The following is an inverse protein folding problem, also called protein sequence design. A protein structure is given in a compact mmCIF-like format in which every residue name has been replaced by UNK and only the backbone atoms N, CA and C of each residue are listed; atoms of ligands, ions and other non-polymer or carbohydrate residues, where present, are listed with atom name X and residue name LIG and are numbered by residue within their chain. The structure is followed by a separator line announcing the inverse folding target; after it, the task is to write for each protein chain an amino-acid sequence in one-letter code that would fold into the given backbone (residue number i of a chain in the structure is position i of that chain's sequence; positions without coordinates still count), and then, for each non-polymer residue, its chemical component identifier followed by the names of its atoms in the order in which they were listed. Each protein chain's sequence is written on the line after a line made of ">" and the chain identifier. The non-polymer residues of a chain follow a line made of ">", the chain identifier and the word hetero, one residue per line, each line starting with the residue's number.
data_IF_251951724623
#
_entry.id   IF_251951724623
#
_cell.length_a   1.000
_cell.length_b   1.000
_cell.length_c   1.000
_cell.angle_alpha   90.00
_cell.angle_beta   90.00
_cell.angle_gamma   90.00
#
_symmetry.space_group_name_H-M   'P 1'
#
loop_
_entity.id
_entity.type
_entity.pdbx_description
1 polymer ?
#
# COMPACT_ATOMS: atom_id res chain seq x y z
N UNK A 1 3.01 28.47 8.56
CA UNK A 1 3.27 27.61 7.34
C UNK A 1 1.80 27.77 7.16
N UNK A 2 1.22 28.10 5.37
CA UNK A 2 -0.09 29.18 5.42
C UNK A 2 -1.07 27.77 5.02
N UNK A 3 0.00 26.46 4.72
CA UNK A 3 -0.74 25.48 4.44
C UNK A 3 -1.40 24.49 6.00
N UNK A 4 -1.22 24.73 7.11
CA UNK A 4 -1.63 23.81 7.93
C UNK A 4 -2.55 24.17 9.00
N UNK A 5 -3.40 25.18 8.87
CA UNK A 5 -4.76 25.38 9.31
C UNK A 5 -5.69 24.25 8.03
N UNK A 6 -5.80 24.41 6.57
CA UNK A 6 -6.59 23.88 5.59
C UNK A 6 -6.33 21.96 5.82
N UNK A 7 -4.78 22.04 6.21
CA UNK A 7 -4.45 20.48 6.75
C UNK A 7 -5.16 19.64 7.84
N UNK A 8 -5.28 20.38 9.10
CA UNK A 8 -5.65 20.09 10.39
C UNK A 8 -7.49 20.67 10.03
N UNK A 9 -8.01 20.65 9.02
CA UNK A 9 -9.38 20.58 8.87
C UNK A 9 -9.70 19.46 8.55
N UNK A 10 -8.95 19.05 7.43
CA UNK A 10 -8.63 17.80 5.94
C UNK A 10 -8.50 16.54 6.99
N UNK A 11 -7.88 16.71 8.14
CA UNK A 11 -7.32 15.25 9.37
C UNK A 11 -8.68 15.50 10.30
N UNK A 12 -8.96 16.65 10.77
CA UNK A 12 -10.70 16.87 11.44
C UNK A 12 -12.03 15.65 10.49
N UNK A 13 -11.82 16.33 8.99
CA UNK A 13 -13.13 15.90 8.29
C UNK A 13 -12.77 14.24 7.94
N UNK A 14 -11.16 13.75 7.67
CA UNK A 14 -11.23 12.11 8.20
C UNK A 14 -11.90 11.49 9.10
N UNK A 15 -11.67 11.72 10.14
CA UNK A 15 -12.20 11.22 11.31
C UNK A 15 -13.00 11.34 11.30
N UNK A 16 -14.16 12.39 10.76
CA UNK A 16 -15.51 12.49 10.44
C UNK A 16 -16.60 11.15 10.17
N UNK A 17 -17.23 10.08 11.20
CA UNK A 17 -17.56 9.29 10.63
C UNK A 17 -19.05 9.16 9.88
N UNK A 18 -19.74 10.64 10.33
CA UNK A 18 -20.98 11.26 9.86
C UNK A 18 -20.68 11.51 8.44
N UNK A 19 -19.78 11.73 7.66
CA UNK A 19 -19.61 12.55 6.09
C UNK A 19 -19.11 11.04 5.34
N UNK A 20 -20.67 11.32 4.15
CA UNK A 20 -20.32 10.64 2.69
C UNK A 20 -18.74 10.81 2.15
N UNK A 21 -19.01 10.07 1.45
CA UNK A 21 -17.07 10.04 0.31
C UNK A 21 -17.89 11.14 -0.17
N UNK A 22 -18.45 11.77 -1.17
CA UNK A 22 -18.64 12.74 -1.97
C UNK A 22 -18.76 13.94 -1.02
N UNK A 23 -19.00 14.09 0.17
CA UNK A 23 -18.49 15.07 1.31
C UNK A 23 -17.24 15.61 1.36
N UNK A 24 -17.00 14.02 2.25
CA UNK A 24 -15.34 14.23 2.39
C UNK A 24 -14.46 14.51 1.30
N UNK A 25 -14.52 14.01 -0.14
CA UNK A 25 -13.70 14.30 -1.36
C UNK A 25 -14.06 16.11 -1.74
N UNK A 26 -15.03 16.60 -1.38
CA UNK A 26 -15.75 17.69 -1.77
C UNK A 26 -14.51 19.04 -0.56
N UNK A 27 -14.98 18.44 0.59
CA UNK A 27 -14.16 19.03 1.68
C UNK A 27 -12.51 18.93 1.25
N UNK A 28 -11.63 17.70 0.77
CA UNK A 28 -10.57 17.78 0.69
C UNK A 28 -10.63 18.88 -0.22
N UNK A 29 -11.09 18.86 -1.65
CA UNK A 29 -11.02 19.70 -2.99
C UNK A 29 -10.61 21.36 -2.17
N UNK A 30 -12.08 21.54 -1.17
CA UNK A 30 -12.03 22.66 -1.02
C UNK A 30 -11.04 23.70 -0.68
N UNK A 31 -10.23 22.66 0.98
CA UNK A 31 -9.06 22.79 1.29
C UNK A 31 -7.86 22.87 0.65
N UNK A 32 -8.20 22.25 -0.18
CA UNK A 32 -6.48 22.48 -0.78
C UNK A 32 -6.72 23.66 -1.95
N UNK A 33 -8.40 24.10 -2.76
CA UNK A 33 -8.17 25.57 -3.16
C UNK A 33 -7.35 26.62 -1.79
N UNK A 34 -8.27 25.99 -0.54
CA UNK A 34 -7.54 27.30 0.49
C UNK A 34 -6.25 27.63 0.40
N UNK A 35 -5.42 26.10 0.46
CA UNK A 35 -4.30 26.20 1.03
C UNK A 35 -3.39 26.85 -0.01
N UNK A 36 -4.14 27.00 -1.12
CA UNK A 36 -3.15 27.68 -2.39
C UNK A 36 -3.27 28.69 -2.49
N UNK A 37 -4.48 29.35 -1.81
CA UNK A 37 -5.21 30.82 -2.50
C UNK A 37 -4.05 31.49 -0.87
N UNK A 38 -3.80 31.18 0.32
CA UNK A 38 -2.99 31.36 1.23
C UNK A 38 -1.62 31.42 1.26
N UNK A 39 -1.47 30.84 0.54
CA UNK A 39 0.47 30.63 -0.06
C UNK A 39 0.76 31.96 -0.89
N UNK A 40 -0.71 31.45 -2.04
CA UNK A 40 -0.49 32.59 -2.74
C UNK A 40 -0.21 33.97 -2.72
N UNK A 41 -0.94 34.45 -1.52
CA UNK A 41 -1.35 35.33 -1.03
C UNK A 41 0.30 35.95 -0.24
N UNK A 42 0.31 34.67 0.91
CA UNK A 42 1.83 35.04 1.19
C UNK A 42 3.36 35.39 0.27
N UNK A 43 3.41 34.68 -0.88
CA UNK A 43 4.28 34.35 -1.75
C UNK A 43 4.36 35.79 -2.50
N UNK A 44 2.64 36.48 -2.72
CA UNK A 44 2.65 37.98 -3.43
C UNK A 44 3.48 38.81 -2.01
N UNK A 45 3.15 38.92 -1.30
CA UNK A 45 3.72 39.78 -0.01
C UNK A 45 4.73 39.66 -0.03
N UNK A 46 5.68 38.51 -0.26
CA UNK A 46 6.82 38.37 0.03
C UNK A 46 7.65 38.68 -1.54
N UNK A 47 7.45 38.66 -2.09
CA UNK A 47 7.93 39.02 -3.47
C UNK A 47 8.70 38.17 -3.97
N UNK A 48 8.18 36.61 -3.34
CA UNK A 48 9.17 35.43 -3.46
C UNK A 48 8.11 34.09 -4.96
N UNK A 49 7.96 34.47 -5.98
CA UNK A 49 7.71 33.98 -6.77
C UNK A 49 8.28 33.23 -8.12
N UNK A 50 9.19 32.12 -7.64
CA UNK A 50 9.81 31.23 -8.21
C UNK A 50 9.09 30.27 -8.59
N UNK A 51 9.10 29.90 -9.61
CA UNK A 51 8.65 28.55 -10.54
C UNK A 51 7.60 28.50 -11.34
N UNK A 52 7.44 27.82 -11.99
CA UNK A 52 5.94 27.38 -12.70
C UNK A 52 4.75 26.96 -12.16
N UNK A 53 5.44 26.45 -10.57
CA UNK A 53 4.74 25.25 -9.63
C UNK A 53 3.96 26.35 -9.12
N UNK A 54 2.15 25.92 -8.95
CA UNK A 54 1.33 26.27 -7.74
C UNK A 54 1.71 26.29 -6.56
N UNK A 55 1.89 27.40 -5.50
CA UNK A 55 2.17 28.21 -4.32
C UNK A 55 1.71 27.03 -3.53
N UNK A 56 2.76 26.13 -2.76
CA UNK A 56 2.16 25.10 -1.43
C UNK A 56 1.60 24.11 -1.49
N UNK A 57 1.09 23.89 -3.01
CA UNK A 57 -0.13 22.88 -3.78
C UNK A 57 1.16 21.39 -3.26
N UNK A 58 2.27 20.97 -3.48
CA UNK A 58 2.93 19.88 -3.40
C UNK A 58 2.74 19.28 -1.54
N UNK A 59 3.39 20.54 -0.60
CA UNK A 59 3.12 20.25 0.38
C UNK A 59 2.07 19.74 0.76
N UNK A 60 0.81 20.45 0.19
CA UNK A 60 -0.52 20.30 0.77
C UNK A 60 -0.78 18.81 0.56
N UNK A 61 -0.12 18.45 -0.54
CA UNK A 61 -1.12 17.39 -1.19
C UNK A 61 -0.36 15.89 -0.47
N UNK A 62 1.14 16.69 -0.25
CA UNK A 62 1.85 15.44 0.66
C UNK A 62 1.30 14.99 1.91
N UNK A 63 1.10 16.16 2.96
CA UNK A 63 0.68 16.04 3.71
C UNK A 63 -0.75 15.64 3.94
N UNK A 64 -1.77 16.17 2.83
CA UNK A 64 -3.44 15.37 2.79
C UNK A 64 -3.00 13.78 2.67
N UNK A 65 -2.16 13.24 1.81
CA UNK A 65 -2.13 11.86 1.38
C UNK A 65 -1.76 11.03 2.20
N UNK A 66 -0.77 11.56 3.23
CA UNK A 66 0.23 11.09 4.39
C UNK A 66 -0.92 10.98 5.72
N UNK A 67 -2.02 11.77 6.30
CA UNK A 67 -2.91 12.18 6.52
C UNK A 67 -4.03 10.83 6.34
N UNK A 68 -4.34 11.16 5.07
CA UNK A 68 -5.29 9.96 4.55
C UNK A 68 -4.83 8.71 4.53
N UNK A 69 -3.73 8.14 4.68
CA UNK A 69 -3.29 6.79 4.44
C UNK A 69 -3.45 6.60 5.51
N UNK A 70 -2.88 7.68 6.64
CA UNK A 70 -2.43 6.81 7.83
C UNK A 70 -3.74 6.78 9.03
N UNK A 71 -5.02 7.52 8.59
CA UNK A 71 -6.18 7.30 8.72
C UNK A 71 -6.80 5.66 8.34
N UNK A 72 -6.87 5.38 6.59
CA UNK A 72 -7.24 4.81 6.33
C UNK A 72 -6.66 3.22 6.95
N UNK A 73 -5.12 3.13 7.22
CA UNK A 73 -4.78 1.89 7.71
C UNK A 73 -4.73 1.50 8.84
N UNK A 74 -5.28 2.25 9.43
CA UNK A 74 -5.49 2.38 11.02
C UNK A 74 -7.44 2.12 11.53
N UNK A 75 -7.93 2.51 10.52
CA UNK A 75 -9.40 2.29 10.69
C UNK A 75 -9.76 1.23 9.22
N UNK A 76 -9.49 -0.29 9.45
CA UNK A 76 -9.77 -1.09 8.95
C UNK A 76 -11.17 -1.46 8.55
N UNK A 77 -12.27 -0.70 9.37
CA UNK A 77 -13.71 -0.95 9.02
C UNK A 77 -14.31 0.10 8.10
N UNK A 78 -13.05 1.11 7.56
CA UNK A 78 -13.63 2.51 6.29
C UNK A 78 -13.20 2.13 5.48
N UNK A 79 -12.16 1.31 5.10
CA UNK A 79 -11.02 0.99 3.84
C UNK A 79 -11.97 1.40 2.45
N UNK A 80 -13.29 0.71 2.61
CA UNK A 80 -14.33 0.80 1.53
C UNK A 80 -14.44 2.17 1.48
N UNK A 81 -15.38 3.21 2.63
CA UNK A 81 -15.29 4.14 2.49
C UNK A 81 -14.16 5.63 1.96
N UNK A 82 -12.82 4.88 2.27
CA UNK A 82 -12.00 5.50 1.85
C UNK A 82 -11.47 5.47 0.49
N UNK A 83 -11.92 4.23 -0.10
CA UNK A 83 -11.81 4.06 -1.50
C UNK A 83 -12.73 4.57 -2.34
N UNK A 84 -14.22 5.16 -1.93
CA UNK A 84 -14.90 5.86 -2.56
C UNK A 84 -14.86 6.89 -2.33
N UNK A 85 -14.19 7.56 -1.29
CA UNK A 85 -13.38 9.20 -1.70
C UNK A 85 -13.06 9.66 -2.26
N UNK A 86 -11.49 8.31 -2.52
CA UNK A 86 -10.56 8.53 -3.96
C UNK A 86 -11.45 8.58 -5.18
N UNK A 87 -12.14 7.71 -5.42
CA UNK A 87 -13.55 7.66 -6.79
C UNK A 87 -14.35 8.96 -6.96
N UNK A 88 -14.64 9.56 -5.67
CA UNK A 88 -15.44 10.79 -5.44
C UNK A 88 -14.63 12.00 -6.49
N UNK A 89 -13.30 11.77 -5.72
CA UNK A 89 -11.98 12.90 -6.36
C UNK A 89 -11.81 12.50 -7.87
N UNK A 90 -11.65 11.12 -8.22
CA UNK A 90 -11.46 11.28 -9.60
C UNK A 90 -12.93 11.66 -10.37
N UNK A 91 -14.03 11.45 -9.99
CA UNK A 91 -15.16 11.61 -10.63
C UNK A 91 -15.60 13.23 -11.38
N UNK A 92 -15.53 14.06 -10.24
CA UNK A 92 -16.59 15.32 -10.00
C UNK A 92 -14.73 16.45 -9.94
N UNK A 93 -13.88 16.34 -9.56
CA UNK A 93 -13.31 18.27 -9.22
C UNK A 93 -12.03 18.23 -9.90
N UNK A 94 -12.55 18.39 -11.77
CA UNK A 94 -11.36 19.01 -12.25
C UNK A 94 -11.72 20.05 -13.24
N UNK A 95 -12.86 20.86 -12.39
CA UNK A 95 -13.33 21.75 -12.65
C UNK A 95 -12.63 22.84 -12.42
N UNK A 96 -12.52 23.98 -13.15
CA UNK A 96 -11.48 25.56 -13.10
C UNK A 96 -10.26 25.51 -12.41
N UNK A 97 -9.07 24.87 -12.56
CA UNK A 97 -7.82 25.06 -11.93
C UNK A 97 -7.14 24.33 -12.97
N UNK A 98 -6.08 25.37 -13.24
CA UNK A 98 -4.93 25.42 -13.84
C UNK A 98 -3.62 25.04 -13.14
N UNK A 99 -3.89 23.99 -12.03
CA UNK A 99 -2.56 24.00 -11.21
C UNK A 99 -1.33 23.15 -11.63
N UNK A 100 -0.55 23.15 -11.37
CA UNK A 100 0.92 23.02 -11.91
C UNK A 100 1.58 22.50 -10.79
N UNK A 101 2.53 21.00 -10.63
CA UNK A 101 2.67 20.87 -9.51
C UNK A 101 4.44 20.01 -10.63
N UNK A 102 5.41 20.01 -10.27
CA UNK A 102 7.01 19.85 -11.11
C UNK A 102 6.24 20.24 -12.39
N UNK A 103 6.13 21.08 -13.13
CA UNK A 103 5.97 21.49 -14.48
C UNK A 103 4.79 20.75 -15.16
N UNK A 104 3.82 20.13 -14.29
CA UNK A 104 3.03 19.35 -15.33
C UNK A 104 1.64 19.95 -14.65
N UNK A 105 0.47 19.67 -15.31
CA UNK A 105 -0.46 20.11 -14.55
C UNK A 105 -1.18 18.90 -13.95
N UNK A 106 -1.79 19.60 -12.62
CA UNK A 106 -2.06 18.36 -11.67
C UNK A 106 -3.80 17.93 -12.03
N UNK A 107 -4.17 17.23 -12.04
CA UNK A 107 -5.46 16.78 -11.98
C UNK A 107 -5.76 15.27 -11.61
N UNK A 108 -7.14 15.73 -10.64
CA UNK A 108 -7.38 14.71 -9.61
C UNK A 108 -8.19 12.99 -10.50
N UNK A 109 -8.47 13.11 -11.92
CA UNK A 109 -8.91 11.99 -12.48
C UNK A 109 -7.52 11.28 -12.43
N UNK A 110 -6.15 11.74 -12.44
CA UNK A 110 -4.99 11.21 -12.66
C UNK A 110 -4.25 10.88 -11.77
N UNK A 111 -4.63 10.46 -10.44
CA UNK A 111 -3.98 10.78 -8.92
C UNK A 111 -3.13 9.51 -9.41
N UNK A 112 -3.14 8.61 -9.96
CA UNK A 112 -2.30 7.01 -10.28
C UNK A 112 -1.10 7.35 -10.78
N UNK A 113 -0.65 8.50 -11.47
CA UNK A 113 0.52 8.56 -12.91
C UNK A 113 1.14 9.88 -11.82
N UNK A 114 0.58 10.55 -10.61
CA UNK A 114 1.19 11.42 -9.80
C UNK A 114 1.81 11.48 -8.91
N UNK A 115 2.60 11.73 -8.78
CA UNK A 115 3.79 11.40 -7.87
C UNK A 115 3.40 11.38 -6.33
N UNK A 116 2.49 12.73 -6.17
CA UNK A 116 2.38 13.07 -4.72
C UNK A 116 1.51 11.71 -3.80
N UNK A 117 0.91 10.82 -4.16
CA UNK A 117 0.18 10.12 -3.50
C UNK A 117 0.95 8.64 -4.18
N UNK A 118 1.30 8.51 -4.79
CA UNK A 118 2.36 7.49 -5.60
C UNK A 118 3.69 7.54 -4.38
N UNK A 119 4.21 8.67 -4.04
CA UNK A 119 5.35 8.42 -3.34
C UNK A 119 4.54 8.64 -1.82
N UNK A 120 3.70 9.25 -1.49
CA UNK A 120 3.34 8.89 -0.24
C UNK A 120 2.94 7.05 0.68
N UNK A 121 2.21 6.88 -1.09
CA UNK A 121 2.19 5.83 -0.90
C UNK A 121 3.32 4.20 -0.52
N UNK A 122 4.34 5.21 -1.63
CA UNK A 122 5.69 4.31 -1.10
C UNK A 122 6.49 4.68 -0.19
N UNK A 123 6.32 5.66 0.81
CA UNK A 123 6.85 6.22 1.41
C UNK A 123 6.83 5.61 3.31
N UNK A 124 4.92 5.51 3.17
CA UNK A 124 4.16 4.61 4.33
C UNK A 124 4.56 2.78 3.88
N UNK A 125 5.21 2.51 2.99
CA UNK A 125 5.54 1.29 2.45
C UNK A 125 7.30 0.70 3.28
N UNK A 126 8.02 1.86 2.66
CA UNK A 126 9.12 1.82 3.27
C UNK A 126 9.63 2.42 5.15
N UNK A 127 8.15 2.77 5.53
CA UNK A 127 8.48 3.41 6.89
C UNK A 127 8.81 2.13 7.65
N UNK A 128 9.97 1.59 8.48
CA UNK A 128 9.94 0.01 9.05
C UNK A 128 9.11 0.14 9.74
N UNK A 129 8.29 -1.18 9.67
CA UNK A 129 7.58 -1.64 10.54
C UNK A 129 7.78 -1.89 12.21
N UNK A 130 9.47 -1.72 12.49
CA UNK A 130 9.60 -1.43 13.83
C UNK A 130 9.69 0.23 14.46
N UNK A 131 8.53 1.20 13.67
CA UNK A 131 7.75 1.77 15.18
C UNK A 131 7.45 0.96 16.08
N UNK A 132 8.34 1.62 17.37
CA UNK A 132 8.01 1.47 18.73
C UNK A 132 6.68 0.93 18.95
N UNK A 133 6.22 -0.87 19.44
CA UNK A 133 5.02 -1.09 19.59
C UNK A 133 4.21 0.03 20.25
N UNK A 134 2.85 0.38 19.53
CA UNK A 134 2.24 1.62 19.95
C UNK A 134 0.61 1.27 20.40
N UNK A 135 0.80 1.45 21.60
CA UNK A 135 -0.85 1.21 22.48
C UNK A 135 -1.82 2.79 22.51
N UNK A 136 -2.76 2.99 21.69
CA UNK A 136 -3.83 3.81 22.16
C UNK A 136 -2.62 5.73 21.43
N UNK A 137 -1.86 5.35 20.30
CA UNK A 137 -0.83 6.51 20.10
C UNK A 137 0.21 6.90 21.40
N UNK A 138 0.55 6.25 22.18
CA UNK A 138 1.28 5.90 22.60
C UNK A 138 2.71 5.04 22.57
N UNK A 139 3.96 5.62 22.11
CA UNK A 139 5.13 4.77 21.78
C UNK A 139 5.43 3.66 23.70
N UNK A 140 5.28 2.47 22.98
CA UNK A 140 6.00 1.60 24.30
C UNK A 140 7.61 1.84 24.73
N UNK A 141 7.73 2.29 25.50
CA UNK A 141 9.23 2.50 25.77
C UNK A 141 10.24 0.93 26.11
N UNK A 142 11.39 1.18 25.18
CA UNK A 142 12.34 0.23 25.53
C UNK A 142 12.99 -0.43 26.62
N UNK A 143 13.24 -1.77 27.05
CA UNK A 143 13.71 -2.37 25.94
C UNK A 143 12.26 -3.59 25.14
N UNK A 144 12.51 -3.94 24.07
CA UNK A 144 11.18 -4.86 23.46
C UNK A 144 11.21 -5.97 23.39
N UNK A 145 10.97 -7.29 23.49
CA UNK A 145 10.65 -8.38 23.23
C UNK A 145 10.75 -8.75 22.07
N UNK A 146 11.75 -8.23 21.04
CA UNK A 146 11.88 -9.14 19.62
C UNK A 146 11.18 -9.89 19.87
N UNK A 147 11.06 -11.19 20.06
CA UNK A 147 10.65 -12.66 19.77
C UNK A 147 9.35 -12.69 19.84
N UNK A 148 9.13 -11.95 21.19
CA UNK A 148 7.30 -11.73 21.01
C UNK A 148 6.50 -10.83 19.75
N UNK A 149 7.36 -9.75 19.22
CA UNK A 149 7.08 -8.88 18.19
C UNK A 149 7.34 -9.95 16.97
N UNK A 150 8.35 -10.72 16.28
CA UNK A 150 8.56 -11.67 15.70
C UNK A 150 7.30 -13.08 15.76
N UNK A 151 7.09 -13.26 16.57
CA UNK A 151 5.53 -14.32 16.85
C UNK A 151 3.94 -14.01 16.25
N UNK A 152 3.90 -12.26 16.94
CA UNK A 152 2.90 -11.60 16.93
C UNK A 152 2.85 -10.94 15.14
N UNK A 153 3.57 -10.74 14.73
CA UNK A 153 3.67 -10.52 13.14
C UNK A 153 3.67 -11.26 12.47
N UNK A 154 3.98 -12.85 12.81
CA UNK A 154 3.63 -13.63 12.18
C UNK A 154 2.32 -14.78 11.98
N UNK A 155 1.69 -14.38 13.35
CA UNK A 155 0.28 -14.59 13.35
C UNK A 155 -0.06 -15.33 14.89
N UNK A 156 0.76 -14.80 15.52
CA UNK A 156 0.40 -15.66 16.64
C UNK A 156 -0.64 -14.50 17.47
N UNK A 157 -1.68 -15.01 18.27
CA UNK A 157 -2.06 -14.45 19.35
C UNK A 157 -1.58 -13.41 20.25
N UNK A 158 -1.48 -11.96 20.21
CA UNK A 158 -1.33 -11.24 21.07
C UNK A 158 -1.28 -11.50 22.78
N UNK A 159 -0.38 -11.56 23.45
CA UNK A 159 -0.79 -11.31 24.78
C UNK A 159 -1.86 -9.67 25.09
N UNK A 160 -2.27 -9.70 26.38
CA UNK A 160 -3.13 -8.56 26.73
C UNK A 160 -2.57 -7.66 27.63
N UNK A 161 -1.22 -6.93 26.77
CA UNK A 161 -0.05 -5.95 27.50
C UNK A 161 0.34 -4.77 26.51
N UNK A 162 0.53 -4.07 26.98
CA UNK A 162 0.81 -2.75 26.06
C UNK A 162 1.83 -3.02 24.69
N UNK A 163 2.67 -3.81 24.76
CA UNK A 163 3.76 -4.38 24.00
C UNK A 163 2.96 -5.25 23.12
N UNK A 164 2.21 -6.06 23.58
CA UNK A 164 1.74 -7.35 22.74
C UNK A 164 0.89 -6.58 21.66
N UNK A 165 -0.44 -5.58 22.14
CA UNK A 165 -0.71 -4.65 21.63
C UNK A 165 -0.23 -3.71 20.62
N UNK A 166 0.94 -3.13 20.53
CA UNK A 166 1.72 -2.90 20.20
C UNK A 166 1.58 -2.91 18.84
N UNK A 167 2.80 -4.44 19.10
CA UNK A 167 2.72 -5.19 17.80
C UNK A 167 1.67 -5.50 17.00
N UNK A 168 0.42 -6.11 17.19
CA UNK A 168 -0.49 -6.53 17.00
C UNK A 168 -1.25 -5.45 16.26
N UNK A 169 -1.33 -4.29 16.59
CA UNK A 169 -1.40 -3.21 15.65
C UNK A 169 -0.65 -2.76 14.69
N UNK A 170 0.56 -3.02 14.72
CA UNK A 170 1.62 -3.12 13.45
C UNK A 170 1.39 -4.00 12.47
N UNK A 171 1.48 -5.00 12.89
CA UNK A 171 0.58 -5.74 12.07
C UNK A 171 -0.50 -5.94 10.87
N UNK A 172 -1.22 -5.11 11.95
CA UNK A 172 -2.76 -5.06 11.29
C UNK A 172 -2.66 -3.91 9.83
N UNK A 173 -1.96 -2.48 10.79
CA UNK A 173 -1.91 -1.47 9.76
C UNK A 173 -1.22 -2.33 8.31
N UNK A 174 -0.05 -3.20 8.53
CA UNK A 174 0.84 -3.55 7.18
C UNK A 174 -0.29 -4.29 6.42
N UNK A 175 -0.96 -5.04 7.15
CA UNK A 175 -2.00 -5.55 6.07
C UNK A 175 -3.16 -4.79 5.41
N UNK A 176 -3.80 -4.11 6.49
CA UNK A 176 -4.65 -2.85 5.85
C UNK A 176 -4.21 -2.15 4.81
N UNK A 177 -3.04 -1.84 4.93
CA UNK A 177 -2.05 -0.86 4.07
C UNK A 177 -2.30 -1.73 2.75
N UNK A 178 -1.91 -3.03 2.31
CA UNK A 178 -1.81 -4.15 1.55
C UNK A 178 -3.18 -4.08 0.86
N UNK A 179 -4.13 -4.63 2.13
CA UNK A 179 -5.99 -4.53 1.62
C UNK A 179 -6.22 -3.01 0.74
N UNK A 180 -5.69 -1.59 1.11
CA UNK A 180 -6.25 -0.48 0.72
C UNK A 180 -5.03 -0.57 -0.70
N UNK A 181 -4.06 -0.35 -0.65
CA UNK A 181 -3.12 -0.58 -1.91
C UNK A 181 -3.95 -1.29 -3.30
N UNK A 182 -4.01 -2.52 -2.55
CA UNK A 182 -4.52 -3.64 -3.75
C UNK A 182 -6.16 -3.42 -3.96
N UNK A 183 -7.08 -2.37 -3.69
CA UNK A 183 -8.53 -2.17 -3.80
C UNK A 183 -8.03 -0.81 -4.88
N UNK A 184 -7.38 0.08 -4.67
CA UNK A 184 -6.59 1.40 -5.18
C UNK A 184 -6.50 0.60 -6.47
N UNK A 185 -5.46 -0.50 -7.02
CA UNK A 185 -4.64 -0.71 -8.23
C UNK A 185 -5.68 -1.44 -8.67
N UNK A 186 -6.68 -2.57 -7.92
CA UNK A 186 -7.45 -2.92 -9.02
C UNK A 186 -8.52 -2.24 -9.55
N UNK A 187 -9.03 -1.23 -9.01
CA UNK A 187 -9.84 0.55 -9.69
C UNK A 187 -9.07 0.97 -10.60
N UNK A 188 -7.85 0.87 -10.94
CA UNK A 188 -7.01 1.82 -11.37
C UNK A 188 -7.19 3.11 -11.24
N UNK A 189 -7.10 3.56 -9.65
CA UNK A 189 -6.43 4.75 -9.09
C UNK A 189 -5.19 4.70 -8.84
N UNK A 190 -4.41 3.61 -8.76
CA UNK A 190 -2.71 3.62 -8.93
C UNK A 190 -2.28 2.99 -9.96
N UNK A 191 -1.10 3.48 -10.70
CA UNK A 191 -1.12 2.66 -11.54
C UNK A 191 0.31 1.94 -11.88
N UNK A 192 1.27 2.17 -11.06
CA UNK A 192 1.75 1.23 -10.51
C UNK A 192 1.81 -0.31 -9.95
N UNK A 193 2.26 -1.43 -11.00
CA UNK A 193 2.12 -2.88 -11.10
C UNK A 193 3.50 -3.24 -10.57
N UNK A 194 4.42 -2.30 -10.01
CA UNK A 194 5.56 -3.55 -9.58
C UNK A 194 5.85 -3.50 -8.34
N UNK A 195 4.67 -3.24 -7.32
CA UNK A 195 4.77 -3.52 -5.83
C UNK A 195 4.35 -5.05 -5.45
N UNK A 196 3.06 -5.25 -6.28
CA UNK A 196 2.56 -6.47 -6.07
C UNK A 196 3.39 -7.44 -6.59
N UNK A 197 3.92 -7.64 -7.58
CA UNK A 197 5.46 -8.13 -8.35
C UNK A 197 6.30 -8.52 -7.43
N UNK A 198 7.11 -7.21 -6.35
CA UNK A 198 7.99 -7.34 -5.55
C UNK A 198 7.58 -8.39 -4.72
N UNK A 199 6.23 -8.06 -3.87
CA UNK A 199 5.92 -9.07 -2.80
C UNK A 199 5.43 -10.40 -3.43
N UNK A 200 4.84 -10.74 -4.40
CA UNK A 200 5.03 -12.66 -4.57
C UNK A 200 6.45 -12.79 -5.36
N UNK A 201 7.15 -12.05 -5.63
CA UNK A 201 8.70 -12.67 -6.19
C UNK A 201 9.16 -12.84 -5.06
N UNK A 202 9.04 -11.89 -3.55
CA UNK A 202 10.29 -11.95 -2.83
C UNK A 202 9.65 -13.15 -1.68
N UNK A 203 8.04 -13.38 -1.48
CA UNK A 203 7.64 -13.48 -0.59
C UNK A 203 6.76 -15.10 -0.79
N UNK A 204 6.55 -14.96 -2.01
CA UNK A 204 5.53 -16.29 -2.36
C UNK A 204 6.32 -17.02 -3.51
N UNK A 205 6.93 -16.83 -4.85
CA UNK A 205 7.41 -17.29 -5.28
C UNK A 205 9.08 -18.11 -4.39
N UNK A 206 9.62 -18.03 -3.29
CA UNK A 206 10.63 -18.88 -2.80
C UNK A 206 10.07 -20.14 -2.73
N UNK A 207 8.78 -20.20 -2.17
CA UNK A 207 8.53 -21.43 -1.68
C UNK A 207 8.33 -22.26 -3.36
N UNK A 208 8.52 -21.95 -4.24
CA UNK A 208 8.57 -23.01 -5.16
C UNK A 208 9.87 -24.07 -4.62
N UNK A 209 11.21 -23.79 -4.45
CA UNK A 209 12.24 -24.10 -4.03
C UNK A 209 11.95 -24.87 -2.64
N UNK A 210 13.04 -25.90 -2.73
CA UNK A 210 12.96 -26.94 -1.04
C UNK A 210 12.49 -25.79 -0.09
N UNK A 211 12.53 -26.64 0.86
CA UNK A 211 12.19 -26.08 2.37
C UNK A 211 13.84 -25.82 2.92
N UNK A 212 14.31 -27.00 2.41
CA UNK A 212 15.75 -26.03 3.24
C UNK A 212 16.06 -24.77 2.29
N UNK A 213 16.02 -24.95 1.04
CA UNK A 213 16.39 -23.77 0.32
C UNK A 213 15.49 -22.45 0.24
N UNK A 214 14.52 -22.39 0.63
CA UNK A 214 13.64 -21.05 1.11
C UNK A 214 13.90 -20.40 2.36
N UNK A 215 13.76 -21.47 3.35
CA UNK A 215 14.27 -21.28 5.00
C UNK A 215 15.65 -20.91 5.46
N UNK A 216 16.39 -21.16 4.16
CA UNK A 216 17.78 -20.81 4.53
C UNK A 216 17.75 -19.03 3.90
N UNK A 217 16.65 -18.43 3.46
CA UNK A 217 16.83 -17.71 2.54
C UNK A 217 16.73 -16.22 3.73
N UNK A 218 17.73 -15.26 4.17
CA UNK A 218 17.27 -14.86 5.05
C UNK A 218 15.41 -13.98 4.95
N UNK A 219 15.07 -14.02 5.79
CA UNK A 219 14.01 -13.36 6.05
C UNK A 219 14.66 -11.93 5.66
N UNK A 220 13.88 -10.94 5.38
CA UNK A 220 14.29 -9.11 5.52
C UNK A 220 14.51 -9.60 6.89
N UNK A 221 15.46 -8.59 7.39
CA UNK A 221 15.75 -8.86 8.64
C UNK A 221 14.39 -7.57 9.53
N UNK A 222 13.18 -7.40 9.21
CA UNK A 222 12.29 -6.58 9.05
C UNK A 222 10.66 -7.14 9.39
N UNK A 223 10.45 -8.21 8.86
CA UNK A 223 9.04 -8.58 8.16
C UNK A 223 9.69 -10.22 8.32
N UNK A 224 8.55 -11.05 9.52
CA UNK A 224 8.45 -12.58 9.46
C UNK A 224 8.01 -12.82 7.58
N UNK A 225 8.02 -14.29 7.72
CA UNK A 225 7.96 -14.62 6.32
C UNK A 225 6.55 -14.93 6.37
N UNK A 226 5.58 -15.24 6.96
CA UNK A 226 3.89 -15.51 7.27
C UNK A 226 3.44 -14.05 7.16
N UNK A 227 3.83 -12.94 7.32
CA UNK A 227 3.11 -11.68 7.43
C UNK A 227 3.38 -11.20 5.74
N UNK A 228 4.52 -10.96 5.45
CA UNK A 228 4.77 -10.84 3.78
C UNK A 228 3.92 -12.00 3.11
N UNK A 229 3.70 -13.10 3.13
CA UNK A 229 3.16 -14.17 2.53
C UNK A 229 1.58 -13.30 2.25
N UNK A 230 1.01 -13.13 3.48
CA UNK A 230 -0.26 -13.06 3.64
C UNK A 230 -0.69 -11.96 2.81
N UNK A 231 0.40 -10.66 3.06
CA UNK A 231 0.40 -9.43 2.38
C UNK A 231 0.59 -9.93 0.33
N UNK A 232 1.18 -10.39 -0.03
CA UNK A 232 1.44 -10.91 -1.08
C UNK A 232 -0.19 -11.57 -1.89
N UNK A 233 -0.61 -12.73 -0.58
CA UNK A 233 -2.13 -13.56 -1.02
C UNK A 233 -3.12 -12.32 -1.08
N UNK A 234 -2.92 -11.37 -0.58
CA UNK A 234 -3.85 -10.33 -0.13
C UNK A 234 -4.15 -9.52 -1.54
N UNK A 235 -2.87 -8.89 -2.27
CA UNK A 235 -2.54 -8.35 -3.69
C UNK A 235 -3.48 -9.73 -4.51
N UNK A 236 -3.17 -11.19 -4.71
CA UNK A 236 -4.24 -12.24 -5.37
C UNK A 236 -5.49 -12.11 -5.47
N UNK A 237 -5.87 -12.06 -4.20
CA UNK A 237 -7.26 -11.93 -3.77
C UNK A 237 -8.08 -10.98 -4.58
N UNK A 238 -7.18 -9.54 -4.22
CA UNK A 238 -8.33 -8.14 -4.13
C UNK A 238 -7.98 -8.04 -5.42
N UNK A 239 -7.07 -7.76 -6.26
CA UNK A 239 -6.47 -7.50 -7.41
C UNK A 239 -6.26 -8.30 -8.90
N UNK A 240 -6.15 -9.79 -8.20
CA UNK A 240 -5.98 -11.14 -8.99
C UNK A 240 -6.58 -10.55 -10.66
N UNK A 241 -8.15 -10.09 -10.63
CA UNK A 241 -8.21 -10.04 -11.94
C UNK A 241 -7.72 -8.92 -12.73
N UNK A 242 -7.32 -7.86 -12.06
CA UNK A 242 -6.35 -6.88 -13.01
C UNK A 242 -4.96 -7.24 -12.98
N UNK A 243 -4.57 -7.78 -11.88
CA UNK A 243 -2.82 -8.68 -12.09
C UNK A 243 -3.14 -9.80 -13.09
N UNK A 244 -3.62 -10.73 -13.56
CA UNK A 244 -4.72 -11.50 -15.03
C UNK A 244 -4.43 -11.03 -15.77
N UNK A 245 -5.08 -9.53 -16.32
CA UNK A 245 -5.03 -9.10 -17.63
C UNK A 245 -3.87 -8.12 -17.51
N UNK A 246 -3.12 -7.81 -16.30
CA UNK A 246 -1.71 -6.97 -16.79
C UNK A 246 -0.93 -7.76 -17.61
N UNK A 247 0.09 -6.99 -18.63
CA UNK A 247 0.97 -7.28 -19.59
C UNK A 247 2.39 -7.12 -19.57
N UNK A 248 2.50 -6.07 -17.79
CA UNK A 248 3.79 -5.56 -17.80
C UNK A 248 4.72 -6.22 -17.69
N UNK A 249 5.92 -6.28 -18.53
CA UNK A 249 7.53 -6.47 -18.19
C UNK A 249 8.48 -6.12 -18.08
N UNK A 250 9.00 -6.14 -17.44
CA UNK A 250 10.38 -5.38 -16.90
C UNK A 250 11.71 -6.30 -17.63
N UNK A 251 12.88 -5.76 -18.24
CA UNK A 251 13.94 -5.85 -18.55
C UNK A 251 14.28 -6.34 -17.51
N UNK A 252 15.20 -7.91 -17.17
CA UNK A 252 16.22 -8.70 -16.18
C UNK A 252 16.93 -7.74 -16.08
N UNK A 253 17.62 -6.99 -17.26
CA UNK A 253 18.98 -6.33 -16.90
C UNK A 253 18.99 -4.89 -16.48
N UNK A 254 17.44 -4.24 -15.99
CA UNK A 254 17.06 -3.40 -15.81
C UNK A 254 17.32 -2.68 -14.33
N UNK A 255 18.66 -2.59 -14.09
CA UNK A 255 19.33 -2.15 -12.93
C UNK A 255 18.72 -0.62 -11.82
N UNK A 256 17.54 0.41 -12.95
CA UNK A 256 16.69 0.88 -12.37
C UNK A 256 15.35 0.65 -11.75
N UNK A 257 15.52 -0.02 -11.76
CA UNK A 257 14.06 -0.81 -10.99
C UNK A 257 14.16 -1.54 -9.63
N UNK A 258 15.56 -1.81 -9.31
CA UNK A 258 15.72 -1.96 -8.23
C UNK A 258 15.52 -4.11 -8.24
N UNK A 259 16.02 -4.49 -7.46
CA UNK A 259 15.89 -6.43 -7.79
C UNK A 259 14.95 -7.19 -7.58
N UNK A 260 14.26 -6.81 -6.55
CA UNK A 260 12.91 -7.26 -6.08
C UNK A 260 11.56 -7.44 -7.02
N UNK A 261 11.82 -6.61 -8.43
CA UNK A 261 10.61 -6.57 -9.23
C UNK A 261 11.27 -8.09 -10.44
N UNK A 262 12.05 -7.99 -10.70
CA UNK A 262 12.79 -8.38 -11.44
C UNK A 262 13.84 -9.42 -11.13
N UNK A 263 13.65 -9.92 -10.08
CA UNK A 263 14.42 -10.75 -10.05
C UNK A 263 13.90 -11.76 -8.70
N UNK A 264 13.24 -13.31 -9.64
CA UNK A 264 13.06 -13.96 -8.65
C UNK A 264 13.68 -15.05 -7.80
N UNK A 265 14.83 -14.70 -7.71
CA UNK A 265 15.97 -15.56 -7.23
C UNK A 265 16.20 -16.90 -7.64
N UNK A 266 15.90 -17.05 -9.11
CA UNK A 266 15.82 -18.15 -9.61
C UNK A 266 14.97 -19.16 -9.70
N UNK A 267 14.14 -18.97 -8.97
CA UNK A 267 12.84 -19.80 -8.88
C UNK A 267 12.08 -19.60 -9.99
N UNK A 268 12.04 -18.63 -10.96
CA UNK A 268 11.34 -18.77 -12.23
C UNK A 268 11.98 -18.06 -13.17
N UNK A 269 11.91 -19.01 -14.88
CA UNK A 269 12.79 -18.91 -15.64
C UNK A 269 12.12 -18.16 -16.91
N UNK A 270 10.69 -17.32 -16.79
CA UNK A 270 9.79 -17.02 -17.60
C UNK A 270 10.03 -15.79 -17.79
N UNK A 271 9.16 -15.08 -18.37
CA UNK A 271 9.14 -13.60 -18.40
C UNK A 271 9.25 -12.94 -17.87
N UNK A 272 10.24 -11.85 -16.99
CA UNK A 272 9.85 -10.84 -16.45
C UNK A 272 8.92 -9.97 -16.20
N UNK A 273 7.62 -10.40 -15.49
CA UNK A 273 6.40 -9.51 -15.51
C UNK A 273 5.56 -10.31 -14.83
N UNK A 274 4.28 -9.40 -15.53
CA UNK A 274 2.79 -10.36 -15.68
C UNK A 274 2.77 -11.14 -16.91
N UNK A 275 2.83 -12.19 -16.97
CA UNK A 275 2.44 -13.57 -18.01
C UNK A 275 1.71 -14.48 -17.65
N UNK A 276 0.82 -15.23 -18.46
CA UNK A 276 -0.40 -16.29 -18.22
C UNK A 276 0.89 -17.78 -17.73
N UNK A 277 1.37 -17.89 -17.98
CA UNK A 277 3.11 -19.12 -17.37
C UNK A 277 2.97 -18.81 -15.95
N UNK A 278 3.49 -17.40 -15.13
CA UNK A 278 3.84 -16.90 -14.70
C UNK A 278 2.70 -16.96 -13.47
N UNK A 279 1.23 -16.92 -13.84
CA UNK A 279 0.16 -17.10 -13.19
C UNK A 279 -0.03 -18.58 -13.07
N UNK A 280 -0.10 -19.40 -14.02
CA UNK A 280 -0.17 -20.60 -13.74
C UNK A 280 1.03 -21.52 -12.16
N UNK A 281 2.30 -20.28 -12.64
CA UNK A 281 3.04 -21.26 -11.54
C UNK A 281 2.72 -20.26 -9.93
N UNK A 282 2.55 -19.20 -9.87
CA UNK A 282 1.90 -18.78 -8.94
C UNK A 282 0.54 -19.77 -7.78
N UNK A 283 -0.04 -20.32 -9.04
CA UNK A 283 -1.43 -21.25 -8.46
C UNK A 283 -0.49 -22.69 -8.24
N UNK A 284 -0.03 -23.14 -8.63
CA UNK A 284 1.14 -24.50 -8.50
C UNK A 284 2.04 -23.75 -6.96
N UNK A 285 2.23 -22.90 -6.53
CA UNK A 285 2.58 -22.62 -5.52
C UNK A 285 2.11 -22.46 -4.48
N UNK A 286 0.53 -22.46 -4.73
CA UNK A 286 -0.53 -22.06 -3.35
C UNK A 286 -0.89 -23.47 -3.63
N UNK A 287 -1.40 -24.25 -4.52
CA UNK A 287 -1.54 -25.50 -4.26
C UNK A 287 -0.63 -26.46 -4.02
N UNK A 288 0.57 -26.61 -4.34
CA UNK A 288 1.53 -27.21 -2.79
C UNK A 288 1.39 -26.86 -1.92
N UNK A 289 1.30 -25.45 -1.35
CA UNK A 289 0.88 -24.99 0.51
C UNK A 289 0.20 -25.32 0.83
N UNK A 290 -1.08 -25.29 0.01
CA UNK A 290 -2.47 -25.85 0.86
C UNK A 290 -2.70 -27.52 1.07
N UNK A 291 -1.61 -28.48 -0.06
CA UNK A 291 -1.54 -29.91 0.22
C UNK A 291 -0.42 -30.25 1.23
N UNK A 292 0.31 -29.38 1.82
CA UNK A 292 0.69 -29.49 3.06
C UNK A 292 2.55 -29.82 2.65
N UNK A 293 2.76 -29.93 0.95
CA UNK A 293 4.17 -30.28 0.46
C UNK A 293 5.07 -28.96 0.86
N UNK A 294 4.89 -27.56 0.93
CA UNK A 294 5.53 -26.67 2.01
C UNK A 294 5.85 -26.63 3.04
N UNK A 295 5.85 -28.08 4.08
CA UNK A 295 5.63 -27.60 5.62
C UNK A 295 4.91 -27.08 6.57
N UNK A 296 4.66 -27.01 7.74
CA UNK A 296 3.80 -26.54 8.38
C UNK A 296 3.56 -24.93 8.20
N UNK A 297 2.64 -24.69 8.76
CA UNK A 297 2.17 -23.44 8.29
C UNK A 297 1.38 -22.95 9.31
N UNK A 298 1.80 -21.35 9.88
CA UNK A 298 0.49 -20.96 10.63
C UNK A 298 -0.76 -20.82 10.34
N UNK A 299 -2.07 -21.03 10.80
CA UNK A 299 -3.53 -21.06 10.01
C UNK A 299 -3.37 -19.74 9.31
N UNK A 300 -3.37 -18.58 9.74
CA UNK A 300 -3.64 -17.25 9.06
C UNK A 300 -2.76 -17.41 7.33
N UNK A 301 -1.85 -18.08 7.67
CA UNK A 301 -1.22 -18.68 5.90
C UNK A 301 -1.71 -19.04 5.06
N UNK A 302 -2.13 -20.57 6.28
CA UNK A 302 -2.76 -21.33 5.57
C UNK A 302 -4.07 -21.37 4.74
N UNK A 303 -4.71 -20.40 5.63
CA UNK A 303 -6.54 -19.77 5.25
C UNK A 303 -6.31 -18.95 3.98
N UNK A 304 -5.35 -17.72 3.98
CA UNK A 304 -5.27 -16.72 3.16
C UNK A 304 -4.34 -17.95 1.54
N UNK A 305 -4.02 -18.74 2.02
CA UNK A 305 -3.59 -19.53 0.84
C UNK A 305 -5.00 -20.30 -0.27
N UNK A 306 -5.30 -21.02 0.74
CA UNK A 306 -6.91 -21.34 0.17
C UNK A 306 -7.89 -20.89 -0.21
N UNK A 307 -8.38 -19.20 -0.02
CA UNK A 307 -8.70 -18.48 -0.21
C UNK A 307 -8.08 -17.68 -1.56
N UNK A 308 -7.02 -17.04 -1.36
CA UNK A 308 -6.36 -16.78 -2.74
C UNK A 308 -6.20 -18.08 -3.98
N UNK A 309 -5.98 -19.39 -3.54
CA UNK A 309 -5.97 -20.16 -4.52
C UNK A 309 -7.15 -20.47 -5.56
N UNK A 310 -8.67 -20.27 -4.57
CA UNK A 310 -9.57 -20.09 -5.37
C UNK A 310 -10.16 -18.91 -5.82
N UNK A 311 -9.92 -17.83 -5.63
CA UNK A 311 -9.88 -16.55 -6.11
C UNK A 311 -8.98 -16.52 -7.46
N UNK A 312 -8.05 -16.89 -7.48
CA UNK A 312 -6.79 -16.98 -8.81
C UNK A 312 -7.79 -18.13 -9.84
N UNK A 313 -8.46 -19.04 -9.63
CA UNK A 313 -9.17 -19.64 -10.23
C UNK A 313 -10.23 -19.00 -11.14
N UNK A 314 -10.92 -18.31 -10.58
CA UNK A 314 -12.07 -17.54 -10.56
C UNK A 314 -11.74 -16.18 -11.74
N UNK A 315 -10.30 -15.48 -11.24
CA UNK A 315 -9.72 -14.77 -12.08
C UNK A 315 -9.84 -15.17 -13.51
N UNK A 316 -9.29 -16.52 -13.58
CA UNK A 316 -9.14 -17.12 -15.10
C UNK A 316 -10.50 -16.97 -16.01
N UNK A 317 -11.47 -16.85 -15.17
CA UNK A 317 -12.69 -17.38 -15.81
C UNK A 317 -13.57 -15.66 -16.21
N UNK A 318 -13.37 -14.87 -15.52
CA UNK A 318 -13.97 -13.42 -15.42
C UNK A 318 -13.32 -12.27 -16.13
N UNK A 319 -11.80 -12.71 -16.29
CA UNK A 319 -10.72 -11.99 -16.77
C UNK A 319 -10.37 -12.09 -18.62
#
# INVERSE_FOLDING_TARGET
>A
MPVRQPLELVRQALHDKTLSPQTLAFKMVVQCRRAVQLATAESITRGYRKGVDTPSLEWYLGGLWYWFMEIAVEDSSRLDFFVDVLVALRARYNEDTEWIIWGKTFNWRDLGSQRPLGLVIAEIMHRDFREPPHDQGQWVDPPWDEKLGESILAGDPPPDTPEGRGWARSRARWLNHNIFCARLWALGMFSDPSLPMALINMHLEPLSLPEDGWRSRPSRPRNPHELNMEAAMTWLRIAGARMFVCRKTWDPNDNSKGTAITVSFGTWRGVCGYHPDRWAYWKGILQALVQGEKGEWRPNVMEAAKVSLLLLSASEVHG
#
